data_IF_845538660460
#
_entry.id   IF_845538660460
#
_cell.length_a   1.000
_cell.length_b   1.000
_cell.length_c   1.000
_cell.angle_alpha   90.00
_cell.angle_beta   90.00
_cell.angle_gamma   90.00
#
_symmetry.space_group_name_H-M   'P 1'
#
loop_
_entity.id
_entity.type
_entity.pdbx_description
1 polymer ?
#
# COMPACT_ATOMS: atom_id res chain seq x y z
N UNK A 1 27.86 -57.65 -42.33
CA UNK A 1 27.08 -56.33 -42.93
C UNK A 1 25.68 -57.07 -42.50
N UNK A 2 24.85 -56.97 -41.20
CA UNK A 2 23.80 -57.30 -41.16
C UNK A 2 22.51 -55.53 -41.23
N UNK A 3 21.81 -55.60 -42.24
CA UNK A 3 21.09 -54.47 -42.32
C UNK A 3 20.19 -54.89 -40.85
N UNK A 4 20.07 -53.70 -40.30
CA UNK A 4 18.83 -53.36 -39.44
C UNK A 4 17.78 -53.36 -39.79
N UNK A 5 16.64 -53.86 -39.83
CA UNK A 5 15.58 -53.18 -39.60
C UNK A 5 15.13 -51.26 -39.02
N UNK A 6 14.80 -50.86 -40.18
CA UNK A 6 14.14 -49.30 -39.81
C UNK A 6 12.98 -49.27 -39.30
N UNK A 7 12.51 -49.88 -38.87
CA UNK A 7 10.82 -49.69 -38.42
C UNK A 7 10.64 -50.40 -36.95
N UNK A 8 11.78 -50.44 -36.19
CA UNK A 8 12.72 -51.08 -34.82
C UNK A 8 12.67 -49.69 -33.86
N UNK A 9 13.31 -48.50 -34.85
CA UNK A 9 13.72 -47.15 -33.80
C UNK A 9 12.98 -46.61 -34.11
N UNK A 10 11.61 -46.36 -35.13
CA UNK A 10 10.83 -45.37 -34.74
C UNK A 10 9.33 -45.90 -33.60
N UNK A 11 9.88 -47.24 -33.73
CA UNK A 11 8.73 -47.73 -32.53
C UNK A 11 9.28 -47.45 -30.94
N UNK A 12 10.54 -47.52 -30.35
CA UNK A 12 11.15 -47.05 -29.83
C UNK A 12 10.75 -45.75 -29.40
N UNK A 13 11.28 -44.85 -30.71
CA UNK A 13 10.84 -42.91 -30.69
C UNK A 13 9.52 -42.77 -30.10
N UNK A 14 8.49 -43.59 -30.89
CA UNK A 14 6.88 -43.52 -30.33
C UNK A 14 6.66 -43.48 -29.03
N UNK A 15 7.35 -44.62 -28.52
CA UNK A 15 7.14 -45.34 -26.99
C UNK A 15 7.78 -44.46 -25.82
N UNK A 16 8.82 -43.77 -26.23
CA UNK A 16 9.48 -42.40 -25.73
C UNK A 16 9.02 -41.54 -25.65
N UNK A 17 8.17 -40.94 -26.90
CA UNK A 17 7.67 -39.99 -26.97
C UNK A 17 6.15 -40.19 -26.33
N UNK A 18 5.85 -41.27 -26.51
CA UNK A 18 4.71 -41.07 -25.38
C UNK A 18 4.85 -41.24 -23.51
N UNK A 19 5.90 -41.66 -23.33
CA UNK A 19 6.57 -41.51 -22.03
C UNK A 19 7.06 -39.57 -21.09
N UNK A 20 7.42 -39.16 -22.53
CA UNK A 20 7.47 -37.80 -22.17
C UNK A 20 6.09 -36.70 -22.33
N UNK A 21 4.95 -37.43 -22.47
CA UNK A 21 4.09 -36.68 -22.69
C UNK A 21 4.02 -36.68 -20.52
N UNK A 22 4.00 -34.90 -20.28
CA UNK A 22 4.03 -34.67 -18.85
C UNK A 22 2.69 -35.07 -18.29
N UNK A 23 2.49 -36.35 -17.64
CA UNK A 23 1.46 -36.28 -16.78
C UNK A 23 1.11 -35.31 -15.85
N UNK A 24 0.20 -34.18 -16.63
CA UNK A 24 0.08 -33.12 -15.31
C UNK A 24 -0.94 -34.19 -14.43
N UNK A 25 -0.24 -34.18 -13.01
CA UNK A 25 -0.83 -34.49 -11.88
C UNK A 25 -1.52 -33.37 -11.52
N UNK A 26 -3.00 -33.89 -11.69
CA UNK A 26 -3.74 -32.88 -11.04
C UNK A 26 -3.38 -32.91 -9.65
N UNK A 27 -2.76 -31.72 -9.29
CA UNK A 27 -2.50 -31.13 -7.92
C UNK A 27 -3.49 -31.35 -7.20
N UNK A 28 -3.72 -32.02 -5.95
CA UNK A 28 -4.77 -32.43 -5.48
C UNK A 28 -4.35 -30.97 -4.57
N UNK A 29 -5.90 -30.60 -3.25
CA UNK A 29 -5.66 -29.38 -2.66
C UNK A 29 -5.41 -29.79 -1.65
N UNK A 30 -3.85 -28.99 -1.35
CA UNK A 30 -3.32 -29.14 -0.34
C UNK A 30 -4.09 -28.35 1.24
N UNK A 31 -4.52 -29.78 2.12
CA UNK A 31 -5.54 -29.45 2.64
C UNK A 31 -5.02 -29.09 4.36
N UNK A 32 -5.40 -27.62 4.84
CA UNK A 32 -4.40 -27.03 5.64
C UNK A 32 -5.05 -28.01 7.46
N UNK A 33 -4.69 -28.75 8.09
CA UNK A 33 -4.99 -28.75 9.30
C UNK A 33 -4.83 -27.64 10.49
N UNK A 34 -5.81 -27.18 10.98
CA UNK A 34 -6.31 -26.23 11.48
C UNK A 34 -6.22 -26.34 13.12
N UNK A 35 -6.08 -27.58 13.48
CA UNK A 35 -6.02 -27.97 15.18
C UNK A 35 -4.73 -27.39 15.70
N UNK A 36 -3.46 -27.58 15.09
CA UNK A 36 -2.42 -27.54 15.93
C UNK A 36 -1.31 -26.45 15.34
N UNK A 37 -2.56 -25.03 14.74
CA UNK A 37 -1.94 -23.90 14.88
C UNK A 37 -1.92 -23.41 16.24
N UNK A 38 -0.43 -22.90 16.46
CA UNK A 38 -0.06 -22.30 17.28
C UNK A 38 -0.43 -20.67 17.46
N UNK A 39 0.76 -19.63 18.29
CA UNK A 39 0.36 -18.61 18.35
C UNK A 39 0.83 -17.99 17.45
N UNK A 40 1.01 -18.25 15.71
CA UNK A 40 1.58 -17.48 14.82
C UNK A 40 0.34 -17.70 13.70
N UNK A 41 0.39 -16.55 12.98
CA UNK A 41 -0.46 -16.93 11.71
C UNK A 41 0.18 -18.05 10.72
N UNK A 42 -0.53 -18.58 10.06
CA UNK A 42 -0.52 -19.54 8.77
C UNK A 42 -0.68 -18.31 7.52
N UNK A 43 0.13 -18.13 6.76
CA UNK A 43 -0.16 -18.14 5.21
C UNK A 43 -1.18 -18.85 4.48
N UNK A 44 -1.67 -18.61 3.66
CA UNK A 44 -2.66 -19.12 3.18
C UNK A 44 -2.39 -19.78 1.91
N UNK A 45 -1.38 -18.56 1.32
CA UNK A 45 -1.39 -18.63 -0.37
C UNK A 45 -1.07 -20.14 -0.92
N UNK A 46 -0.45 -20.85 -0.01
CA UNK A 46 0.49 -22.86 -0.55
C UNK A 46 -1.44 -23.15 -0.89
N UNK A 47 -1.96 -22.77 0.00
CA UNK A 47 -3.35 -23.82 0.61
C UNK A 47 -3.99 -23.85 -0.62
N UNK A 48 -4.48 -22.37 -0.98
CA UNK A 48 -5.54 -21.95 -2.19
C UNK A 48 -5.53 -22.26 -3.77
N UNK A 49 -6.46 -23.77 -3.88
CA UNK A 49 -6.48 -23.63 -5.03
C UNK A 49 -6.74 -22.34 -6.08
N UNK A 50 -6.63 -21.80 -7.03
CA UNK A 50 -7.10 -20.29 -7.96
C UNK A 50 -7.69 -21.11 -8.88
N UNK A 51 -8.68 -20.23 -9.68
CA UNK A 51 -9.65 -19.85 -11.00
C UNK A 51 -9.15 -18.24 -11.05
N UNK A 52 -9.31 -17.89 -12.38
CA UNK A 52 -9.53 -16.88 -13.07
C UNK A 52 -10.87 -17.59 -13.66
N UNK A 53 -11.62 -16.10 -13.49
CA UNK A 53 -12.81 -15.87 -13.89
C UNK A 53 -13.03 -14.18 -14.76
N UNK A 54 -12.44 -13.99 -16.12
CA UNK A 54 -12.80 -13.42 -17.31
C UNK A 54 -13.73 -12.84 -17.39
N UNK A 55 -14.83 -13.30 -17.62
CA UNK A 55 -16.53 -13.50 -17.52
C UNK A 55 -17.45 -13.03 -16.56
N UNK A 56 -16.45 -12.48 -15.13
CA UNK A 56 -17.53 -12.40 -13.97
C UNK A 56 -18.67 -12.81 -14.10
N UNK A 57 -19.15 -14.11 -14.65
CA UNK A 57 -20.12 -14.74 -14.59
C UNK A 57 -20.15 -16.06 -13.64
N UNK A 58 -19.55 -16.64 -13.75
CA UNK A 58 -19.26 -17.95 -12.56
C UNK A 58 -19.60 -17.60 -10.76
N UNK A 59 -20.70 -18.36 -10.70
CA UNK A 59 -21.76 -18.63 -9.78
C UNK A 59 -20.82 -19.99 -8.85
N UNK A 60 -21.51 -19.69 -7.20
CA UNK A 60 -20.30 -20.52 -6.49
C UNK A 60 -21.12 -22.28 -7.13
N UNK A 61 -22.41 -22.23 -7.20
CA UNK A 61 -22.82 -23.52 -8.10
C UNK A 61 -22.29 -23.85 -9.73
N UNK A 62 -21.46 -22.93 -9.91
CA UNK A 62 -20.70 -23.53 -11.32
C UNK A 62 -19.62 -23.87 -11.21
N UNK A 63 -18.85 -23.13 -10.19
CA UNK A 63 -17.44 -23.34 -9.74
C UNK A 63 -17.37 -24.77 -8.88
N UNK A 64 -17.91 -25.16 -8.52
CA UNK A 64 -18.64 -26.86 -7.77
C UNK A 64 -18.89 -27.59 -8.82
N UNK A 65 -19.60 -27.18 -10.14
CA UNK A 65 -19.40 -28.76 -10.82
C UNK A 65 -17.91 -29.33 -11.33
N UNK A 66 -17.76 -30.49 -11.36
CA UNK A 66 -16.18 -30.94 -11.55
C UNK A 66 -15.81 -30.44 -13.17
N UNK A 67 -16.32 -30.10 -14.14
CA UNK A 67 -15.62 -29.93 -15.03
C UNK A 67 -15.16 -28.03 -14.64
N UNK A 68 -15.54 -27.10 -13.69
CA UNK A 68 -14.92 -26.45 -13.85
C UNK A 68 -14.16 -26.21 -12.42
N UNK A 69 -14.41 -27.20 -11.26
CA UNK A 69 -13.50 -27.31 -10.22
C UNK A 69 -12.46 -27.86 -10.82
N UNK A 70 -12.47 -28.55 -11.73
CA UNK A 70 -10.99 -29.26 -12.42
C UNK A 70 -9.84 -28.22 -13.11
N UNK A 71 -10.64 -26.83 -12.94
CA UNK A 71 -9.20 -25.72 -13.80
C UNK A 71 -8.81 -25.49 -12.55
N UNK A 72 -9.19 -25.53 -11.15
CA UNK A 72 -8.26 -24.64 -10.27
C UNK A 72 -7.27 -25.13 -10.12
N UNK A 73 -6.57 -24.23 -9.80
CA UNK A 73 -4.60 -24.36 -10.43
C UNK A 73 -4.47 -24.33 -8.28
N UNK A 74 -3.83 -25.33 -7.55
CA UNK A 74 -3.49 -25.92 -6.64
C UNK A 74 -1.73 -25.98 -6.48
N UNK A 75 -1.24 -24.99 -7.75
CA UNK A 75 0.59 -25.35 -7.49
C UNK A 75 1.14 -23.70 -6.72
N UNK A 76 0.33 -23.31 -6.40
CA UNK A 76 0.79 -21.97 -5.48
C UNK A 76 1.88 -21.87 -4.87
N UNK A 77 3.11 -21.31 -5.35
CA UNK A 77 4.49 -21.20 -4.39
C UNK A 77 3.98 -20.67 -2.81
N UNK A 78 4.57 -21.20 -1.81
CA UNK A 78 4.60 -20.32 -0.46
C UNK A 78 5.14 -18.81 -0.60
N UNK A 79 4.29 -18.05 -0.26
CA UNK A 79 4.64 -16.72 -0.30
C UNK A 79 3.43 -15.65 0.69
N UNK A 80 3.61 -14.66 1.17
CA UNK A 80 2.77 -13.88 2.01
C UNK A 80 2.00 -13.14 1.16
N UNK A 81 1.76 -13.30 -0.40
CA UNK A 81 0.44 -12.58 -0.96
C UNK A 81 0.18 -13.27 -2.29
N UNK A 82 -1.06 -13.76 -3.01
CA UNK A 82 -0.86 -13.67 -4.61
C UNK A 82 -0.88 -12.61 -5.33
N UNK A 83 -0.36 -11.74 -6.17
CA UNK A 83 -0.68 -10.87 -6.49
C UNK A 83 -0.65 -10.84 -8.22
N UNK A 84 -2.02 -10.49 -8.38
CA UNK A 84 -2.18 -10.66 -9.86
C UNK A 84 -2.22 -9.05 -10.59
N UNK A 85 -1.74 -8.12 -9.69
CA UNK A 85 -1.76 -6.43 -10.60
C UNK A 85 -3.14 -6.30 -10.89
N UNK A 86 -3.09 -5.41 -12.18
CA UNK A 86 -4.48 -4.55 -12.05
C UNK A 86 -4.86 -6.17 -13.69
N UNK A 87 -6.15 -5.59 -13.07
CA UNK A 87 -6.99 -7.13 -13.69
C UNK A 87 -8.39 -6.34 -13.55
N UNK A 88 -9.01 -6.89 -14.80
CA UNK A 88 -10.78 -7.01 -14.86
C UNK A 88 -11.31 -8.09 -14.52
N UNK A 89 -10.36 -9.16 -14.17
CA UNK A 89 -11.22 -10.20 -13.71
C UNK A 89 -11.50 -10.91 -12.31
N UNK A 90 -12.54 -11.35 -12.01
CA UNK A 90 -12.64 -12.13 -10.31
C UNK A 90 -12.00 -13.71 -10.28
N UNK A 91 -11.60 -12.96 -9.03
CA UNK A 91 -10.61 -14.63 -8.08
C UNK A 91 -11.51 -15.39 -7.58
N UNK A 92 -11.45 -16.58 -7.96
CA UNK A 92 -11.91 -17.69 -6.91
C UNK A 92 -11.11 -18.18 -5.97
N UNK A 93 -11.11 -18.55 -5.08
CA UNK A 93 -9.86 -19.17 -4.40
C UNK A 93 -10.94 -20.25 -3.79
N UNK A 94 -10.27 -21.52 -3.52
CA UNK A 94 -10.93 -22.63 -3.04
C UNK A 94 -9.85 -23.10 -1.65
N UNK A 95 -10.50 -22.91 -0.47
CA UNK A 95 -9.52 -23.28 0.82
C UNK A 95 -10.15 -24.85 1.49
N UNK A 96 -9.26 -25.50 1.34
CA UNK A 96 -10.05 -27.40 2.28
C UNK A 96 -9.17 -27.08 3.41
N UNK A 97 -9.96 -27.20 4.96
CA UNK A 97 -9.22 -26.89 6.12
C UNK A 97 -10.29 -28.17 6.96
N UNK A 98 -9.29 -28.53 7.89
CA UNK A 98 -9.21 -29.73 8.66
C UNK A 98 -9.46 -29.51 9.90
N UNK A 99 -10.07 -30.27 10.99
CA UNK A 99 -9.83 -30.25 12.19
C UNK A 99 -9.79 -32.19 12.54
N UNK A 100 -8.92 -31.79 13.33
CA UNK A 100 -8.72 -33.64 13.06
C UNK A 100 -8.48 -34.09 14.53
N UNK A 101 -8.61 -32.97 15.16
CA UNK A 101 -8.87 -32.24 17.07
C UNK A 101 -9.82 -32.93 17.21
N UNK A 102 -10.41 -33.28 18.76
CA UNK A 102 -11.22 -34.22 19.48
C UNK A 102 -12.62 -32.91 20.00
N UNK A 103 -12.29 -31.51 19.49
CA UNK A 103 -13.02 -30.80 20.21
C UNK A 103 -13.27 -29.60 18.90
N UNK A 104 -14.33 -28.77 18.60
CA UNK A 104 -14.77 -27.64 17.54
C UNK A 104 -13.29 -26.73 17.63
N UNK A 105 -13.00 -26.30 17.17
CA UNK A 105 -11.99 -25.09 16.61
C UNK A 105 -12.86 -23.86 16.11
N UNK A 106 -12.65 -22.36 17.03
CA UNK A 106 -12.51 -21.30 16.17
C UNK A 106 -11.58 -20.85 15.39
N UNK A 107 -11.66 -19.94 14.35
CA UNK A 107 -9.89 -19.05 13.83
C UNK A 107 -11.18 -17.85 12.86
N UNK A 108 -9.90 -17.53 13.18
CA UNK A 108 -10.50 -16.03 11.93
C UNK A 108 -9.39 -15.81 10.64
N UNK A 109 -10.70 -16.24 9.84
CA UNK A 109 -9.79 -15.83 8.28
C UNK A 109 -9.68 -14.23 8.15
N UNK A 110 -8.62 -13.93 8.25
CA UNK A 110 -7.79 -12.25 7.45
C UNK A 110 -7.99 -12.59 5.59
N UNK A 111 -8.62 -11.41 5.42
CA UNK A 111 -7.77 -11.02 4.10
C UNK A 111 -7.21 -9.61 4.52
N UNK A 112 -6.06 -9.42 4.32
CA UNK A 112 -5.48 -8.16 5.14
C UNK A 112 -4.91 -7.20 3.83
N UNK A 113 -6.11 -6.64 3.35
CA UNK A 113 -6.65 -5.82 1.62
C UNK A 113 -7.60 -5.02 1.87
N UNK A 114 -7.54 -4.21 2.62
CA UNK A 114 -8.84 -3.10 2.77
C UNK A 114 -9.84 -2.63 1.87
N UNK A 115 -9.04 -2.46 0.58
CA UNK A 115 -9.35 -2.06 -0.93
C UNK A 115 -10.01 -3.04 -1.62
N UNK A 116 -10.54 -4.43 -1.58
CA UNK A 116 -10.96 -5.04 -1.85
C UNK A 116 -12.74 -4.81 -2.28
N UNK A 117 -12.42 -4.34 -3.40
CA UNK A 117 -13.95 -3.83 -3.88
C UNK A 117 -15.73 -4.55 -3.83
N UNK A 118 -15.34 -5.96 -4.12
CA UNK A 118 -15.94 -6.57 -3.93
C UNK A 118 -15.92 -8.28 -3.23
N UNK A 119 -16.19 -9.17 -1.92
CA UNK A 119 -15.91 -9.94 -1.61
C UNK A 119 -17.07 -10.81 -1.45
N UNK A 120 -17.47 -12.35 -2.42
CA UNK A 120 -17.94 -13.11 -2.06
C UNK A 120 -17.32 -14.22 -0.61
N UNK A 121 -18.15 -14.31 0.38
CA UNK A 121 -17.51 -15.61 0.81
C UNK A 121 -18.39 -16.49 1.13
N UNK A 122 -17.87 -17.55 1.14
CA UNK A 122 -18.84 -18.80 1.16
C UNK A 122 -18.45 -20.36 2.01
N UNK A 123 -19.10 -20.36 2.72
CA UNK A 123 -19.04 -21.65 4.19
C UNK A 123 -20.24 -22.44 4.14
N UNK A 124 -19.94 -23.73 4.22
CA UNK A 124 -20.67 -24.32 4.74
C UNK A 124 -21.50 -24.31 6.19
N UNK A 125 -22.74 -24.69 6.18
CA UNK A 125 -23.56 -24.07 7.43
C UNK A 125 -23.43 -26.19 7.89
N UNK A 126 -24.32 -26.11 9.56
CA UNK A 126 -24.07 -27.49 9.79
C UNK A 126 -25.03 -28.51 8.76
N UNK A 127 -25.89 -28.39 7.93
CA UNK A 127 -26.83 -28.91 6.94
C UNK A 127 -26.08 -29.30 5.66
N UNK A 128 -24.61 -28.61 5.56
CA UNK A 128 -23.34 -28.46 4.41
C UNK A 128 -24.25 -27.57 3.40
N UNK A 129 -25.31 -26.99 3.26
CA UNK A 129 -25.52 -26.04 2.37
C UNK A 129 -24.65 -24.92 2.96
N UNK A 130 -24.20 -24.13 1.40
CA UNK A 130 -23.79 -22.82 1.25
C UNK A 130 -24.33 -21.56 2.25
N UNK A 131 -23.57 -21.13 2.84
CA UNK A 131 -23.96 -19.84 3.42
C UNK A 131 -23.57 -18.74 2.40
N UNK A 132 -23.44 -17.77 2.00
CA UNK A 132 -23.51 -16.45 1.23
C UNK A 132 -22.87 -15.21 1.99
N UNK A 133 -21.75 -14.67 2.62
CA UNK A 133 -21.33 -13.84 2.69
C UNK A 133 -20.55 -12.51 1.23
N UNK A 134 -21.53 -11.17 1.17
CA UNK A 134 -21.34 -10.62 0.40
C UNK A 134 -20.93 -9.15 1.15
N UNK A 135 -19.54 -8.63 1.09
CA UNK A 135 -18.87 -7.95 1.51
C UNK A 135 -17.88 -7.08 0.84
N UNK A 136 -17.27 -5.62 1.25
CA UNK A 136 -16.26 -5.29 0.22
C UNK A 136 -16.53 -3.58 0.54
N UNK A 137 -15.27 -2.99 0.02
CA UNK A 137 -14.78 -1.81 -0.17
C UNK A 137 -15.93 -0.72 -0.64
N UNK A 138 -16.66 -1.45 -1.81
CA UNK A 138 -17.85 -0.96 -2.10
C UNK A 138 -19.10 -1.06 -1.35
N UNK A 139 -19.58 -1.87 -0.67
CA UNK A 139 -20.43 -1.98 0.23
C UNK A 139 -20.66 -1.10 1.33
N UNK A 140 -21.43 -1.24 2.39
CA UNK A 140 -21.18 -0.82 3.53
C UNK A 140 -20.80 -1.40 4.71
N UNK A 141 -20.19 -0.97 5.35
CA UNK A 141 -19.19 -1.46 6.80
C UNK A 141 -19.73 -2.46 7.57
N UNK A 142 -21.14 -2.05 7.55
CA UNK A 142 -22.31 -3.49 8.67
C UNK A 142 -22.39 -4.53 7.32
N UNK A 143 -22.21 -4.96 6.22
CA UNK A 143 -21.94 -6.00 5.74
C UNK A 143 -20.49 -7.17 6.53
N UNK A 144 -19.71 -6.61 6.96
CA UNK A 144 -18.56 -6.74 7.03
C UNK A 144 -19.20 -8.30 8.98
N UNK A 145 -18.87 -9.24 8.54
CA UNK A 145 -19.24 -10.40 9.69
C UNK A 145 -18.43 -10.06 11.22
N UNK A 146 -17.49 -9.79 10.80
CA UNK A 146 -16.63 -9.27 11.70
C UNK A 146 -15.67 -7.57 12.08
N UNK A 147 -16.37 -6.59 12.48
CA UNK A 147 -16.25 -5.18 12.45
C UNK A 147 -14.08 -4.55 12.75
N UNK A 148 -13.87 -4.98 11.43
CA UNK A 148 -12.26 -4.47 11.26
C UNK A 148 -12.26 -4.02 10.26
N UNK A 149 -11.13 -3.16 10.45
CA UNK A 149 -10.68 -2.32 8.78
C UNK A 149 -10.45 -3.62 7.88
N UNK A 150 -9.71 -4.23 7.86
CA UNK A 150 -9.60 -5.55 7.05
C UNK A 150 -10.70 -6.68 7.17
N UNK A 151 -11.11 -7.61 5.99
CA UNK A 151 -12.16 -8.66 6.19
C UNK A 151 -11.57 -9.90 6.79
N UNK A 152 -12.49 -9.62 7.14
CA UNK A 152 -12.37 -11.25 9.08
C UNK A 152 -13.47 -12.18 8.70
N UNK A 153 -13.52 -13.16 8.63
CA UNK A 153 -14.47 -14.06 8.42
C UNK A 153 -14.19 -15.10 9.78
N UNK A 154 -15.74 -15.13 10.50
CA UNK A 154 -14.95 -16.18 11.50
C UNK A 154 -15.50 -17.54 10.95
N UNK A 155 -14.61 -18.71 11.34
CA UNK A 155 -14.70 -19.97 11.23
C UNK A 155 -15.06 -20.57 12.19
N UNK A 156 -15.95 -21.74 12.00
CA UNK A 156 -16.18 -22.98 13.80
C UNK A 156 -15.97 -24.09 12.90
N UNK A 157 -14.83 -24.59 12.68
CA UNK A 157 -14.63 -26.06 12.63
C UNK A 157 -15.07 -27.12 13.02
N UNK A 158 -16.04 -27.70 13.51
CA UNK A 158 -16.33 -29.12 13.88
C UNK A 158 -14.87 -29.85 14.35
N UNK A 159 -15.60 -30.67 15.36
CA UNK A 159 -14.39 -32.19 15.50
C UNK A 159 -14.69 -32.93 14.09
N UNK A 160 -13.24 -33.73 14.27
CA UNK A 160 -12.75 -34.68 13.09
C UNK A 160 -13.92 -34.17 11.57
N UNK A 161 -13.66 -32.83 11.31
CA UNK A 161 -14.53 -32.39 9.98
C UNK A 161 -13.50 -32.12 9.19
N UNK A 162 -13.86 -31.87 7.77
CA UNK A 162 -13.28 -31.70 6.43
C UNK A 162 -14.27 -30.11 5.91
N UNK A 163 -13.75 -29.12 5.88
CA UNK A 163 -14.85 -27.79 5.32
C UNK A 163 -13.78 -27.41 4.02
N UNK A 164 -14.89 -26.94 2.92
CA UNK A 164 -14.57 -26.26 1.89
C UNK A 164 -15.05 -24.65 1.86
N UNK A 165 -14.30 -23.92 1.76
CA UNK A 165 -14.73 -22.88 1.78
C UNK A 165 -14.38 -22.18 0.52
N UNK A 166 -14.94 -21.19 -0.07
CA UNK A 166 -14.61 -20.47 -1.27
C UNK A 166 -14.94 -19.31 -1.35
N UNK A 167 -13.88 -18.41 -1.76
CA UNK A 167 -14.02 -17.00 -1.75
C UNK A 167 -13.73 -16.10 -3.59
N UNK A 168 -14.63 -15.60 -3.39
CA UNK A 168 -14.72 -14.40 -4.52
C UNK A 168 -14.48 -13.49 -4.62
N UNK A 169 -13.12 -13.10 -5.15
CA UNK A 169 -12.64 -11.68 -5.15
C UNK A 169 -12.73 -10.65 -6.39
N UNK A 170 -13.02 -9.63 -6.33
CA UNK A 170 -13.11 -8.78 -7.54
C UNK A 170 -12.93 -7.55 -7.05
N UNK A 171 -11.95 -6.96 -7.96
CA UNK A 171 -10.94 -5.51 -7.53
C UNK A 171 -10.16 -5.74 -8.61
N UNK A 172 -9.74 -4.44 -8.77
CA UNK A 172 -8.57 -3.86 -9.54
C UNK A 172 -7.39 -2.67 -8.79
N UNK A 173 -6.14 -3.06 -7.98
CA UNK A 173 -5.54 -4.12 -8.43
C UNK A 173 -5.97 -5.44 -7.39
N UNK A 174 -5.55 -6.87 -7.82
CA UNK A 174 -5.80 -7.48 -6.88
C UNK A 174 -4.61 -8.47 -6.48
N UNK A 175 -4.38 -8.17 -4.88
CA UNK A 175 -3.33 -8.68 -4.07
C UNK A 175 -3.86 -9.29 -2.76
N UNK A 176 -4.01 -10.28 -2.69
CA UNK A 176 -4.62 -11.74 -1.76
C UNK A 176 -3.70 -12.19 -0.70
N UNK A 177 -3.64 -11.13 0.01
CA UNK A 177 -2.90 -11.62 1.81
C UNK A 177 -3.92 -12.24 2.75
N UNK A 178 -3.89 -13.47 2.07
CA UNK A 178 -5.31 -13.89 3.54
C UNK A 178 -4.21 -14.78 4.68
N UNK A 179 -4.66 -14.85 5.64
CA UNK A 179 -4.21 -15.66 6.88
C UNK A 179 -5.01 -16.03 7.79
N UNK A 180 -4.73 -17.07 8.09
CA UNK A 180 -5.35 -18.12 9.34
C UNK A 180 -5.15 -17.89 10.57
N UNK A 181 -5.39 -17.48 11.57
CA UNK A 181 -5.58 -16.52 13.50
C UNK A 181 -6.21 -17.71 13.89
N UNK A 182 -5.69 -18.11 15.04
CA UNK A 182 -6.05 -18.55 16.57
C UNK A 182 -6.97 -17.25 16.98
N UNK A 183 -8.28 -17.15 17.19
CA UNK A 183 -8.67 -15.94 17.97
C UNK A 183 -8.03 -15.10 18.93
N UNK A 184 -7.30 -15.83 19.45
CA UNK A 184 -6.64 -14.74 20.92
C UNK A 184 -5.15 -14.31 20.03
N UNK A 185 -4.55 -15.05 19.00
CA UNK A 185 -3.81 -14.31 18.16
C UNK A 185 -4.12 -13.26 17.34
N UNK A 186 -5.03 -13.39 16.93
CA UNK A 186 -6.08 -12.45 15.96
C UNK A 186 -6.04 -10.84 17.09
N UNK A 187 -6.82 -11.10 18.37
CA UNK A 187 -7.30 -10.37 19.22
C UNK A 187 -5.52 -9.50 19.74
N UNK A 188 -4.65 -9.95 19.94
CA UNK A 188 -3.52 -9.68 19.98
C UNK A 188 -2.21 -8.76 18.79
N UNK A 189 -2.59 -9.46 17.82
CA UNK A 189 -2.11 -8.32 16.41
C UNK A 189 -2.99 -7.07 16.41
N UNK A 190 -4.30 -7.23 15.96
CA UNK A 190 -5.53 -6.52 16.24
C UNK A 190 -4.86 -5.10 17.22
N UNK A 191 -4.71 -5.76 18.50
CA UNK A 191 -4.73 -4.76 19.51
C UNK A 191 -2.79 -4.04 19.19
N UNK A 192 -2.19 -4.50 18.60
CA UNK A 192 -0.56 -4.11 18.58
C UNK A 192 -0.65 -3.33 17.15
N UNK A 193 -1.53 -3.58 16.14
CA UNK A 193 -1.79 -3.01 15.18
C UNK A 193 -2.48 -1.66 15.26
N UNK A 194 -3.53 -1.47 15.92
CA UNK A 194 -4.13 -0.20 16.83
C UNK A 194 -3.32 0.95 17.59
N UNK A 195 -2.28 0.01 18.64
CA UNK A 195 -1.16 1.06 18.76
C UNK A 195 0.00 1.50 18.05
N UNK A 196 0.38 0.62 17.15
CA UNK A 196 1.26 1.33 15.94
C UNK A 196 0.70 2.10 15.25
N UNK A 197 -1.14 2.67 14.90
CA UNK A 197 -1.53 2.93 14.27
C UNK A 197 -1.65 4.83 14.79
N UNK A 198 -2.04 4.53 16.18
CA UNK A 198 -2.18 5.31 17.22
C UNK A 198 -1.15 6.30 17.61
N UNK A 199 0.40 5.84 17.81
CA UNK A 199 1.65 6.18 17.64
C UNK A 199 1.57 7.15 16.19
N UNK A 200 1.32 6.48 15.04
CA UNK A 200 2.00 7.14 13.58
C UNK A 200 1.08 8.44 14.01
N UNK A 201 -0.65 8.17 14.15
CA UNK A 201 -1.04 9.63 13.65
C UNK A 201 -0.89 10.26 14.60
N UNK A 202 -0.71 10.11 16.01
CA UNK A 202 -0.54 10.91 17.22
C UNK A 202 1.12 11.69 16.64
N UNK A 203 1.84 11.11 15.83
CA UNK A 203 3.20 11.72 15.72
C UNK A 203 2.83 12.38 14.80
N UNK A 204 2.02 12.37 13.83
CA UNK A 204 1.88 12.96 12.29
C UNK A 204 1.05 14.36 13.01
N UNK A 205 -0.12 14.06 13.69
CA UNK A 205 -0.84 15.25 14.40
C UNK A 205 0.10 16.25 15.01
N UNK A 206 1.10 15.41 15.97
CA UNK A 206 1.80 16.61 16.86
C UNK A 206 2.65 17.27 15.86
N UNK A 207 3.21 17.12 14.51
CA UNK A 207 4.12 17.26 13.67
C UNK A 207 2.87 18.40 12.96
N UNK A 208 2.15 18.35 12.92
CA UNK A 208 1.12 19.51 12.00
C UNK A 208 0.85 20.21 13.03
N UNK A 209 0.50 20.20 14.25
CA UNK A 209 0.30 21.24 15.33
C UNK A 209 1.43 22.15 15.83
N UNK A 210 2.71 21.45 15.58
CA UNK A 210 3.88 22.38 15.78
C UNK A 210 4.36 23.16 14.46
N UNK A 211 4.12 22.78 13.37
CA UNK A 211 4.45 24.00 12.33
C UNK A 211 3.56 24.45 11.83
N UNK A 212 2.11 24.25 12.15
CA UNK A 212 0.88 25.74 12.53
C UNK A 212 1.20 26.41 13.47
N UNK A 213 1.41 25.89 14.37
CA UNK A 213 1.75 27.40 15.95
C UNK A 213 3.33 27.59 15.18
N UNK A 214 3.99 27.52 14.38
CA UNK A 214 5.28 28.04 13.82
C UNK A 214 4.70 28.90 12.30
N UNK A 215 3.47 28.48 11.58
CA UNK A 215 3.50 29.26 10.65
C UNK A 215 2.30 30.65 11.80
N UNK A 216 2.08 30.30 12.56
CA UNK A 216 1.26 31.39 13.40
C UNK A 216 2.34 32.57 13.69
N UNK A 217 3.54 31.91 14.26
CA UNK A 217 4.51 32.70 14.77
C UNK A 217 5.53 33.19 14.40
N UNK A 218 5.76 32.54 12.93
CA UNK A 218 6.62 32.96 11.36
C UNK A 218 6.10 33.68 10.45
N UNK A 219 4.69 33.58 10.35
CA UNK A 219 3.82 34.00 8.60
C UNK A 219 4.44 33.82 7.67
N UNK A 220 5.36 32.53 7.80
CA UNK A 220 5.61 31.87 6.13
C UNK A 220 5.15 30.83 5.78
N UNK A 221 4.50 31.41 4.90
CA UNK A 221 3.68 29.89 4.13
C UNK A 221 4.39 28.85 3.65
N UNK A 222 4.94 28.61 4.07
CA UNK A 222 6.30 27.12 3.97
C UNK A 222 5.39 25.63 4.95
N UNK A 223 5.40 26.54 6.29
CA UNK A 223 4.81 25.72 7.31
C UNK A 223 3.45 25.63 6.77
N UNK A 224 2.46 26.21 6.69
CA UNK A 224 1.51 25.96 6.19
C UNK A 224 1.59 25.09 5.12
N UNK A 225 2.05 24.87 4.22
CA UNK A 225 2.29 23.82 3.33
C UNK A 225 2.73 22.44 3.37
N UNK A 226 3.55 22.50 4.47
CA UNK A 226 3.95 21.01 5.48
C UNK A 226 3.17 20.61 5.97
N UNK A 227 2.03 21.51 7.05
CA UNK A 227 0.86 20.96 7.58
C UNK A 227 -0.22 20.73 6.93
N UNK A 228 -0.11 21.10 5.46
CA UNK A 228 -1.35 20.56 4.78
C UNK A 228 -0.89 19.25 4.07
N UNK A 229 0.84 19.22 3.78
CA UNK A 229 1.18 17.78 3.09
C UNK A 229 0.98 16.40 4.36
N UNK A 230 1.37 16.95 5.24
CA UNK A 230 1.00 15.48 6.80
C UNK A 230 0.00 15.64 6.66
N UNK A 231 -0.96 15.99 7.00
CA UNK A 231 -2.55 16.28 7.54
C UNK A 231 -3.11 15.22 6.26
N UNK A 232 -2.69 15.74 4.71
CA UNK A 232 -3.34 15.31 3.40
C UNK A 232 -2.64 13.14 3.56
N UNK A 233 -1.54 13.63 4.23
CA UNK A 233 -0.54 12.10 3.98
C UNK A 233 -0.98 11.43 5.14
N UNK A 234 -1.17 11.80 5.55
CA UNK A 234 -1.73 10.70 7.40
C UNK A 234 -3.55 10.34 6.62
N UNK A 235 -3.99 11.47 6.08
CA UNK A 235 -5.40 10.94 5.93
C UNK A 235 -5.50 10.12 4.64
N UNK A 236 -4.70 10.04 3.57
CA UNK A 236 -4.19 9.26 2.66
C UNK A 236 -4.03 7.95 3.09
N UNK A 237 -3.20 7.55 4.12
CA UNK A 237 -2.91 6.44 4.69
C UNK A 237 -4.15 5.85 5.68
N UNK A 238 -4.68 6.72 6.23
CA UNK A 238 -5.75 6.29 7.25
C UNK A 238 -6.68 5.47 6.21
N UNK A 239 -7.08 6.33 4.92
CA UNK A 239 -8.63 5.80 4.40
C UNK A 239 -8.05 4.42 3.36
N UNK A 240 -6.34 4.52 2.66
CA UNK A 240 -5.60 3.44 2.56
C UNK A 240 -6.16 1.67 3.31
N UNK A 241 -5.58 2.65 4.53
CA UNK A 241 -5.72 1.24 5.78
C UNK A 241 -7.11 0.77 5.97
N UNK A 242 -7.81 1.71 5.74
CA UNK A 242 -9.54 1.03 5.73
C UNK A 242 -10.34 1.91 7.16
N UNK A 243 -9.19 2.55 8.03
CA UNK A 243 -9.34 3.11 9.27
C UNK A 243 -10.75 4.50 8.96
N UNK A 244 -10.55 5.27 7.74
CA UNK A 244 -11.61 5.94 7.44
C UNK A 244 -13.00 5.25 7.74
N UNK A 245 -13.06 3.94 6.98
CA UNK A 245 -14.50 3.08 6.57
C UNK A 245 -15.01 2.29 8.28
N UNK A 246 -13.84 2.32 9.04
CA UNK A 246 -14.23 1.48 10.72
C UNK A 246 -14.99 2.36 11.02
N UNK A 247 -14.37 3.59 11.26
CA UNK A 247 -14.17 4.81 12.50
C UNK A 247 -15.19 5.92 11.98
N UNK A 248 -16.03 6.04 10.62
CA UNK A 248 -17.01 7.17 9.78
C UNK A 248 -18.15 6.90 9.85
N UNK A 249 -19.06 7.14 10.51
CA UNK A 249 -20.39 7.02 10.98
C UNK A 249 -21.06 7.06 9.21
N UNK A 250 -20.53 8.24 8.49
CA UNK A 250 -20.81 8.79 7.26
C UNK A 250 -19.99 7.43 6.13
N UNK A 251 -21.22 6.56 6.57
CA UNK A 251 -21.25 5.33 5.27
C UNK A 251 -21.84 5.40 3.77
N UNK A 252 -21.44 6.58 3.41
CA UNK A 252 -21.69 6.91 1.44
C UNK A 252 -20.54 6.04 0.95
N UNK A 253 -21.35 5.31 -0.13
CA UNK A 253 -20.60 4.62 -1.19
C UNK A 253 -20.18 5.30 -1.23
N UNK A 254 -20.09 6.56 -1.93
CA UNK A 254 -19.54 7.72 -2.96
C UNK A 254 -17.96 8.16 -2.48
N UNK A 255 -17.74 8.43 -0.70
CA UNK A 255 -17.14 8.94 0.05
C UNK A 255 -15.87 7.64 0.06
N UNK A 256 -16.39 6.48 0.89
CA UNK A 256 -15.36 5.90 0.73
C UNK A 256 -14.71 5.05 -0.31
N UNK A 257 -15.22 5.26 -1.24
CA UNK A 257 -14.73 4.85 -3.07
C UNK A 257 -13.65 6.30 -3.29
N UNK A 258 -14.01 6.82 -3.00
CA UNK A 258 -13.13 8.61 -3.78
C UNK A 258 -12.03 8.73 -2.73
N UNK A 259 -12.51 8.88 -1.30
CA UNK A 259 -11.32 9.28 -0.28
C UNK A 259 -9.93 9.15 -0.52
N UNK A 260 -9.92 7.40 -0.63
CA UNK A 260 -8.39 7.39 -1.22
C UNK A 260 -7.54 8.35 -2.04
N UNK A 261 -8.35 7.67 -3.46
CA UNK A 261 -7.68 8.64 -4.67
C UNK A 261 -7.49 9.89 -4.19
N UNK A 262 -8.62 10.47 -3.85
CA UNK A 262 -8.42 12.22 -3.43
C UNK A 262 -7.65 12.58 -2.56
N UNK A 263 -7.47 11.33 -1.57
CA UNK A 263 -6.22 12.22 -0.18
C UNK A 263 -4.89 11.76 -0.72
N UNK A 264 -4.60 10.77 -1.66
CA UNK A 264 -3.61 10.81 -2.19
C UNK A 264 -3.14 11.68 -3.42
N UNK A 265 -4.41 11.90 -4.01
CA UNK A 265 -3.81 12.78 -5.20
C UNK A 265 -3.39 14.55 -4.23
N UNK A 266 -3.94 15.16 -3.49
CA UNK A 266 -4.19 15.92 -2.50
C UNK A 266 -2.51 16.01 -1.76
N UNK A 267 -1.93 15.02 -1.28
CA UNK A 267 -0.97 14.67 -0.31
C UNK A 267 0.34 15.22 -1.94
N UNK A 268 -0.01 14.40 -2.82
CA UNK A 268 1.01 14.70 -3.63
C UNK A 268 1.19 16.01 -4.24
N UNK A 269 -0.47 16.75 -4.14
CA UNK A 269 -0.12 18.25 -4.43
C UNK A 269 0.27 19.04 -3.52
N UNK A 270 0.35 19.02 -2.38
CA UNK A 270 0.50 19.40 -1.01
C UNK A 270 2.33 19.38 -0.89
N UNK A 271 2.57 17.70 -1.17
CA UNK A 271 4.05 18.04 -1.19
C UNK A 271 4.60 18.32 -2.27
N UNK A 272 4.53 18.35 -3.46
CA UNK A 272 5.45 18.99 -4.65
C UNK A 272 5.26 20.29 -4.60
N UNK A 273 4.20 21.24 -4.02
CA UNK A 273 4.21 22.46 -3.51
C UNK A 273 5.06 22.77 -2.67
N UNK A 274 5.17 21.90 -1.18
CA UNK A 274 6.37 22.18 -0.27
C UNK A 274 7.32 21.87 -0.80
N UNK A 275 7.86 20.89 -1.39
CA UNK A 275 8.95 20.63 -2.78
C UNK A 275 9.67 21.66 -3.15
N UNK A 276 8.89 22.39 -3.92
CA UNK A 276 9.03 23.86 -4.26
C UNK A 276 9.24 24.81 -4.12
N UNK A 277 8.65 25.16 -2.63
CA UNK A 277 9.12 25.91 -1.60
C UNK A 277 10.26 25.97 -1.10
N UNK A 278 10.34 24.53 -0.70
CA UNK A 278 11.46 24.09 0.42
C UNK A 278 13.00 24.37 -0.65
N UNK A 279 13.12 24.09 -1.78
CA UNK A 279 13.91 23.87 -2.39
C UNK A 279 14.77 25.64 -3.45
N UNK A 280 13.30 26.12 -3.39
CA UNK A 280 13.28 27.20 -3.78
C UNK A 280 13.41 27.29 -5.41
N UNK A 281 12.94 25.98 -6.05
CA UNK A 281 13.09 25.66 -7.41
C UNK A 281 12.75 26.68 -8.67
N UNK A 282 11.76 27.71 -8.26
CA UNK A 282 11.67 28.68 -9.23
C UNK A 282 13.00 29.78 -9.46
N UNK A 283 13.66 29.50 -8.93
CA UNK A 283 15.14 30.61 -8.85
C UNK A 283 16.33 29.72 -9.23
N UNK A 284 16.29 28.30 -8.70
CA UNK A 284 17.74 27.95 -8.92
C UNK A 284 17.35 26.92 -10.33
N UNK A 285 16.46 26.26 -10.49
CA UNK A 285 16.32 25.13 -11.46
C UNK A 285 14.65 25.49 -11.93
N UNK A 286 14.60 26.84 -13.16
CA UNK A 286 13.51 26.99 -13.41
C UNK A 286 12.49 25.86 -14.23
N UNK A 287 13.20 25.43 -15.08
CA UNK A 287 13.04 24.23 -15.85
C UNK A 287 12.20 23.37 -15.39
N UNK A 288 12.68 22.41 -14.09
CA UNK A 288 12.58 21.39 -13.10
C UNK A 288 10.99 22.29 -12.51
N UNK A 289 11.00 23.65 -11.94
CA UNK A 289 9.87 24.14 -11.39
C UNK A 289 8.73 24.10 -12.31
N UNK A 290 8.45 24.03 -13.63
CA UNK A 290 7.45 23.97 -14.65
C UNK A 290 7.19 22.69 -15.02
N UNK A 291 7.80 21.32 -14.68
CA UNK A 291 7.42 20.19 -14.74
C UNK A 291 6.59 19.58 -13.12
N UNK A 292 7.22 20.41 -12.25
CA UNK A 292 6.28 20.47 -11.19
C UNK A 292 5.14 21.14 -10.94
N UNK A 293 4.79 22.21 -11.59
CA UNK A 293 3.77 22.67 -11.66
C UNK A 293 2.63 22.06 -12.46
N UNK A 294 3.07 21.45 -13.69
CA UNK A 294 2.55 20.58 -14.42
C UNK A 294 1.91 19.57 -14.15
N UNK A 295 2.44 18.96 -13.12
CA UNK A 295 2.48 17.29 -12.17
C UNK A 295 1.08 18.17 -11.28
N UNK A 296 1.02 18.99 -10.83
CA UNK A 296 0.33 19.82 -9.59
C UNK A 296 -1.02 20.12 -10.75
N UNK A 297 -1.07 20.65 -11.98
CA UNK A 297 -1.98 20.79 -12.79
C UNK A 297 -3.03 19.36 -12.98
N UNK A 298 -2.24 18.94 -13.68
CA UNK A 298 -2.71 17.15 -13.52
C UNK A 298 -3.39 16.31 -12.75
N UNK A 299 -2.88 16.38 -11.04
CA UNK A 299 -3.19 15.80 -10.04
C UNK A 299 -4.51 16.52 -9.48
N UNK A 300 -4.74 17.95 -9.95
CA UNK A 300 -6.00 18.81 -9.66
C UNK A 300 -6.92 18.14 -10.83
N UNK A 301 -6.65 17.99 -12.05
CA UNK A 301 -7.34 17.86 -13.11
C UNK A 301 -7.67 16.00 -12.68
N UNK A 302 -6.80 14.92 -11.95
CA UNK A 302 -7.29 13.81 -11.56
C UNK A 302 -8.51 13.65 -10.15
N UNK A 303 -8.18 14.67 -9.41
CA UNK A 303 -9.83 14.54 -8.59
C UNK A 303 -11.08 15.37 -9.12
N UNK A 304 -11.01 15.93 -9.97
CA UNK A 304 -11.78 16.21 -10.81
C UNK A 304 -12.72 15.07 -11.79
N UNK A 305 -11.61 14.06 -12.66
CA UNK A 305 -11.94 13.22 -13.12
C UNK A 305 -12.26 11.96 -12.57
N UNK A 306 -11.86 11.81 -10.60
CA UNK A 306 -12.12 10.83 -10.21
C UNK A 306 -13.71 10.89 -9.87
N UNK A 307 -14.16 12.00 -9.75
CA UNK A 307 -15.95 11.84 -9.36
C UNK A 307 -16.81 11.40 -10.76
N UNK A 308 -15.77 10.91 -11.42
CA UNK A 308 -16.98 10.60 -13.26
C UNK A 308 -16.36 9.12 -13.66
N UNK A 309 -14.81 8.81 -13.40
CA UNK A 309 -14.53 7.53 -14.21
C UNK A 309 -13.51 6.91 -13.30
N UNK A 310 -13.35 6.63 -11.96
CA UNK A 310 -12.61 6.20 -10.95
C UNK A 310 -12.35 4.87 -11.66
N UNK A 311 -13.08 3.85 -11.57
CA UNK A 311 -12.42 2.43 -12.04
C UNK A 311 -12.04 2.34 -13.18
N UNK A 312 -11.97 3.36 -14.14
CA UNK A 312 -11.11 3.15 -16.11
C UNK A 312 -9.67 3.68 -15.05
N UNK A 313 -9.63 5.00 -14.46
CA UNK A 313 -8.56 5.51 -14.01
C UNK A 313 -7.31 4.81 -13.23
N UNK A 314 -7.44 3.85 -12.21
CA UNK A 314 -6.98 3.22 -11.26
C UNK A 314 -5.35 3.00 -11.38
N UNK A 315 -5.28 2.48 -12.82
CA UNK A 315 -3.28 1.98 -12.83
C UNK A 315 -2.84 3.58 -13.31
N UNK A 316 -3.99 4.23 -14.02
CA UNK A 316 -3.25 5.67 -14.94
C UNK A 316 -2.66 6.58 -13.25
N UNK A 317 -3.32 6.38 -12.69
CA UNK A 317 -3.75 6.99 -11.09
C UNK A 317 -1.92 6.74 -10.43
N UNK A 318 -1.90 5.37 -10.03
CA UNK A 318 -0.62 4.77 -9.89
C UNK A 318 0.43 5.01 -10.43
N UNK A 319 0.18 4.62 -12.03
CA UNK A 319 1.65 5.20 -12.58
C UNK A 319 2.09 6.85 -12.48
N UNK A 320 0.68 8.34 -11.89
CA UNK A 320 1.02 9.47 -12.04
C UNK A 320 1.55 9.86 -10.64
N UNK A 321 1.26 8.99 -9.70
CA UNK A 321 1.87 9.02 -8.38
C UNK A 321 3.09 8.47 -7.99
N UNK A 322 3.23 7.30 -8.75
CA UNK A 322 4.85 6.72 -9.31
C UNK A 322 5.81 7.94 -9.38
N UNK A 323 5.20 8.53 -10.46
CA UNK A 323 6.24 9.14 -11.67
C UNK A 323 6.19 10.87 -10.97
N UNK A 324 5.09 10.54 -9.64
CA UNK A 324 5.40 12.34 -9.12
C UNK A 324 6.79 11.88 -7.78
N UNK A 325 7.12 10.61 -7.35
CA UNK A 325 7.91 10.29 -6.70
C UNK A 325 9.12 10.68 -6.48
N UNK A 326 9.30 9.84 -8.39
CA UNK A 326 10.43 10.11 -9.17
C UNK A 326 10.81 11.38 -9.20
N UNK A 327 9.93 12.30 -9.74
CA UNK A 327 10.27 13.56 -10.40
C UNK A 327 10.62 14.47 -8.67
N UNK A 328 10.38 14.26 -7.30
CA UNK A 328 10.09 14.68 -6.08
C UNK A 328 11.80 14.52 -5.78
N UNK A 329 12.43 13.40 -6.60
CA UNK A 329 13.64 12.56 -5.57
C UNK A 329 14.59 13.42 -6.77
N UNK A 330 14.05 13.47 -8.24
CA UNK A 330 15.18 13.54 -8.82
C UNK A 330 15.41 15.35 -8.89
N UNK A 331 14.55 16.38 -8.53
CA UNK A 331 14.64 17.53 -8.22
C UNK A 331 15.51 17.75 -7.18
N UNK A 332 15.43 16.80 -5.97
CA UNK A 332 16.03 16.75 -4.39
C UNK A 332 17.22 16.68 -4.73
N UNK A 333 17.73 15.30 -5.40
CA UNK A 333 19.01 15.08 -5.78
C UNK A 333 20.00 16.02 -6.72
N UNK A 334 19.00 16.78 -8.08
CA UNK A 334 19.34 17.44 -8.30
C UNK A 334 20.20 19.03 -8.08
N UNK A 335 19.48 19.48 -6.88
CA UNK A 335 19.35 20.58 -6.26
C UNK A 335 20.58 20.40 -5.14
N UNK A 336 20.74 19.20 -4.80
CA UNK A 336 22.06 18.71 -3.80
C UNK A 336 23.60 18.84 -4.70
N UNK A 337 23.33 18.27 -6.09
CA UNK A 337 24.24 18.63 -7.55
C UNK A 337 25.11 19.96 -7.11
N UNK A 338 23.74 20.88 -7.19
CA UNK A 338 24.05 22.21 -7.65
C UNK A 338 24.48 22.85 -6.22
N UNK A 339 24.99 21.90 -5.32
CA UNK A 339 25.36 22.35 -3.71
C UNK A 339 24.50 23.31 -2.54
N UNK A 340 23.00 23.15 -2.88
CA UNK A 340 22.61 23.86 -2.42
C UNK A 340 22.39 23.05 -0.86
N UNK A 341 22.16 24.16 0.09
CA UNK A 341 22.62 23.59 1.62
C UNK A 341 20.97 22.65 1.94
N UNK A 342 19.34 23.59 1.36
CA UNK A 342 18.24 22.94 1.56
C UNK A 342 18.18 21.72 1.12
N UNK A 343 18.61 21.47 0.23
CA UNK A 343 18.39 20.18 -0.74
C UNK A 343 18.93 19.02 0.35
N UNK A 344 20.30 19.10 0.99
CA UNK A 344 20.76 17.57 1.63
C UNK A 344 19.76 17.67 2.72
N UNK A 345 18.85 18.34 3.61
CA UNK A 345 17.99 18.41 4.37
C UNK A 345 16.67 17.88 4.24
N UNK A 346 16.74 17.95 2.51
CA UNK A 346 15.77 17.47 2.25
C UNK A 346 15.72 16.02 2.16
N UNK A 347 16.48 15.44 1.13
CA UNK A 347 17.19 13.99 0.86
C UNK A 347 17.48 13.17 2.25
N UNK A 348 17.42 13.82 2.80
CA UNK A 348 17.88 13.30 4.33
C UNK A 348 16.83 12.41 4.97
N UNK A 349 15.45 13.20 5.07
CA UNK A 349 14.20 13.77 5.25
C UNK A 349 13.33 12.54 4.38
N UNK A 350 13.67 12.75 3.50
CA UNK A 350 12.29 12.77 2.19
C UNK A 350 12.32 11.16 1.41
N UNK A 351 14.14 10.82 1.84
CA UNK A 351 14.69 9.67 0.58
C UNK A 351 13.88 8.47 1.29
N UNK A 352 13.57 8.19 2.32
CA UNK A 352 13.03 6.95 3.30
C UNK A 352 11.70 6.83 2.78
N UNK A 353 10.82 7.91 2.36
CA UNK A 353 9.34 8.15 2.55
C UNK A 353 9.54 7.97 1.20
N UNK A 354 9.83 8.46 0.28
CA UNK A 354 9.75 8.23 -1.44
C UNK A 354 10.09 6.63 -1.80
N UNK A 355 11.30 6.56 -1.11
CA UNK A 355 11.54 4.76 -1.94
C UNK A 355 10.52 3.96 -1.45
N UNK A 356 9.93 4.46 0.02
CA UNK A 356 8.68 3.87 0.78
C UNK A 356 7.43 3.63 -0.41
N UNK A 357 7.66 5.03 -1.24
CA UNK A 357 6.48 4.92 -1.67
C UNK A 357 6.53 4.35 -2.97
N UNK A 358 7.63 4.37 -3.50
CA UNK A 358 7.94 3.95 -4.71
C UNK A 358 7.64 2.47 -5.29
N UNK A 359 8.41 1.81 -3.62
CA UNK A 359 8.03 0.51 -3.24
C UNK A 359 6.37 -0.10 -3.14
N UNK A 360 6.02 1.23 -2.79
CA UNK A 360 4.54 0.70 -1.98
C UNK A 360 3.78 0.89 -4.08
N UNK A 361 3.90 1.86 -4.71
CA UNK A 361 3.68 1.98 -6.38
C UNK A 361 3.92 0.99 -7.25
N UNK A 362 5.14 0.67 -7.04
CA UNK A 362 5.53 -0.83 -7.79
C UNK A 362 5.04 -2.18 -7.23
N UNK A 363 4.60 -2.45 -6.09
CA UNK A 363 3.65 -3.36 -5.51
C UNK A 363 2.26 -3.59 -6.32
N UNK A 364 1.87 -2.18 -6.28
CA UNK A 364 0.30 -2.17 -6.98
C UNK A 364 0.20 -2.53 -8.38
N UNK A 365 1.51 -2.51 -8.57
CA UNK A 365 1.00 -3.07 -10.31
C UNK A 365 1.81 -4.43 -10.60
N UNK A 366 2.37 -5.23 -9.50
CA UNK A 366 2.65 -6.12 -9.58
C UNK A 366 4.11 -6.63 -9.64
N UNK A 367 4.98 -5.63 -9.49
CA UNK A 367 6.36 -5.73 -9.96
C UNK A 367 7.30 -6.27 -8.76
N UNK A 368 6.23 -6.16 -7.40
CA UNK A 368 7.41 -6.46 -6.35
C UNK A 368 6.19 -7.01 -5.54
N UNK A 369 7.21 -8.23 -4.71
CA UNK A 369 6.38 -8.99 -3.61
C UNK A 369 5.79 -8.30 -2.45
N UNK A 370 4.92 -8.44 -2.06
CA UNK A 370 3.88 -7.88 -0.91
C UNK A 370 4.84 -8.26 0.49
N UNK A 371 5.64 -7.76 1.12
CA UNK A 371 6.40 -8.02 1.92
C UNK A 371 5.96 -6.49 3.22
N UNK A 372 6.19 -6.52 4.41
CA UNK A 372 5.78 -5.89 5.99
C UNK A 372 6.82 -4.36 5.62
N UNK A 373 8.04 -4.67 4.39
CA UNK A 373 8.35 -3.36 4.17
C UNK A 373 7.69 -2.67 2.78
N UNK A 374 7.50 -3.29 2.09
CA UNK A 374 6.42 -2.99 1.18
C UNK A 374 5.28 -1.72 1.44
N UNK A 375 4.86 -2.77 2.38
CA UNK A 375 3.41 -2.66 2.80
C UNK A 375 3.49 -0.91 3.62
N UNK A 376 4.42 -1.24 4.89
CA UNK A 376 4.18 -0.34 5.47
C UNK A 376 5.69 0.69 5.37
N UNK A 377 6.70 0.99 4.63
CA UNK A 377 7.73 1.62 4.27
C UNK A 377 7.30 2.64 3.78
N UNK A 378 6.30 3.21 3.36
CA UNK A 378 5.71 4.66 3.19
C UNK A 378 5.45 5.18 4.86
N UNK A 379 4.78 4.58 5.78
CA UNK A 379 4.48 5.03 6.76
C UNK A 379 5.94 4.94 7.65
N UNK A 380 6.63 4.62 7.70
CA UNK A 380 7.77 3.88 8.54
C UNK A 380 8.82 5.50 8.05
N UNK A 381 9.31 5.45 6.53
CA UNK A 381 9.71 6.55 5.84
C UNK A 381 9.35 7.99 6.42
N UNK A 382 7.52 8.35 6.41
CA UNK A 382 7.45 9.31 6.18
C UNK A 382 7.26 9.71 8.22
N UNK A 383 7.06 8.87 9.31
CA UNK A 383 7.67 8.54 10.56
C UNK A 383 8.89 9.45 10.78
N UNK A 384 9.65 8.62 9.95
CA UNK A 384 11.36 9.05 10.21
C UNK A 384 11.63 10.43 9.79
N UNK A 385 11.02 10.73 8.55
CA UNK A 385 11.58 12.10 8.07
C UNK A 385 11.34 13.05 8.83
N UNK A 386 10.50 13.29 10.06
CA UNK A 386 10.02 14.63 10.89
C UNK A 386 11.62 14.62 12.00
N UNK A 387 12.43 13.70 12.09
CA UNK A 387 13.84 14.20 12.75
C UNK A 387 15.02 14.82 12.28
N UNK A 388 14.99 14.86 10.78
CA UNK A 388 16.23 15.75 10.05
C UNK A 388 15.40 16.93 9.88
N UNK A 389 14.08 17.25 10.07
CA UNK A 389 13.77 18.87 9.66
C UNK A 389 13.54 19.37 10.77
N UNK A 390 13.53 18.76 12.26
CA UNK A 390 13.72 19.47 13.12
C UNK A 390 15.73 19.97 13.54
N UNK A 391 16.41 18.88 13.24
CA UNK A 391 17.90 19.16 13.44
C UNK A 391 18.27 20.08 11.84
N UNK A 392 17.32 20.52 10.73
CA UNK A 392 17.82 21.25 9.87
C UNK A 392 17.20 22.85 10.62
N UNK A 393 16.64 22.73 11.35
CA UNK A 393 16.21 24.15 11.76
C UNK A 393 16.98 24.76 12.79
N UNK A 394 17.24 23.81 13.56
CA UNK A 394 18.29 24.08 14.99
C UNK A 394 19.61 24.66 13.75
N UNK A 395 19.97 24.10 12.73
CA UNK A 395 20.87 24.05 12.01
C UNK A 395 21.01 25.66 11.26
N UNK A 396 19.72 26.06 11.11
CA UNK A 396 19.38 27.18 10.04
C UNK A 396 19.10 28.31 11.35
N UNK A 397 18.63 28.20 12.61
CA UNK A 397 18.26 29.08 13.81
C UNK A 397 19.98 29.49 14.26
N UNK A 398 20.45 28.47 14.33
CA UNK A 398 22.20 28.60 14.60
C UNK A 398 22.77 29.67 13.51
N UNK A 399 22.95 29.28 12.89
CA UNK A 399 22.72 29.73 11.13
C UNK A 399 22.98 31.71 11.28
N UNK A 400 21.36 31.84 11.21
CA UNK A 400 20.91 33.13 11.83
C UNK A 400 21.49 33.87 12.92
N UNK A 401 21.30 33.12 14.03
CA UNK A 401 21.91 33.31 15.12
C UNK A 401 23.57 34.22 15.39
N UNK A 402 24.28 33.33 14.74
CA UNK A 402 25.69 33.40 14.57
C UNK A 402 25.89 34.46 13.14
N UNK A 403 25.02 34.72 12.76
CA UNK A 403 25.75 35.90 10.84
C UNK A 403 24.84 37.21 11.57
N UNK A 404 23.68 36.76 12.52
CA UNK A 404 23.35 38.42 12.68
C UNK A 404 24.44 39.35 13.81
N UNK A 405 25.38 38.92 14.57
CA UNK A 405 26.00 39.85 15.60
C UNK A 405 27.58 39.76 14.66
N UNK A 406 27.40 38.35 13.66
CA UNK A 406 29.07 39.12 12.74
C UNK A 406 28.80 40.51 11.55
N UNK A 407 27.49 40.32 11.21
CA UNK A 407 26.98 41.29 10.15
C UNK A 407 27.12 42.67 10.86
N UNK A 408 26.80 43.07 11.85
CA UNK A 408 26.22 43.79 12.92
C UNK A 408 27.99 44.58 13.66
N UNK A 409 28.65 43.44 13.54
CA UNK A 409 30.41 43.88 13.88
C UNK A 409 30.77 44.25 13.36
N UNK A 410 30.73 43.61 11.74
CA UNK A 410 31.25 44.33 10.85
C UNK A 410 30.75 45.80 9.75
N UNK A 411 29.55 45.72 10.67
CA UNK A 411 28.97 47.16 9.90
C UNK A 411 29.40 48.57 11.10
N UNK A 412 29.95 48.38 12.31
CA UNK A 412 30.75 49.34 13.34
C UNK A 412 31.58 48.90 12.84
N UNK A 413 32.40 48.24 12.34
CA UNK A 413 33.99 48.40 11.85
C UNK A 413 34.14 49.05 10.61
N UNK A 414 33.22 48.99 9.87
CA UNK A 414 33.31 50.13 8.45
C UNK A 414 32.75 51.68 9.11
N UNK A 415 32.06 51.76 10.55
CA UNK A 415 31.95 53.21 10.47
C UNK A 415 32.65 53.49 11.38
N UNK A 416 33.77 52.85 11.35
CA UNK A 416 34.82 53.54 12.78
C UNK A 416 35.65 53.79 11.58
N UNK A 417 35.90 53.87 10.38
CA UNK A 417 37.03 53.79 9.37
C UNK A 417 36.25 55.44 8.96
N UNK A 418 35.36 55.95 9.02
CA UNK A 418 35.04 56.91 8.53
C UNK A 418 34.77 58.34 9.14
N UNK A 419 35.96 59.00 9.29
CA UNK A 419 35.84 60.49 9.91
C UNK A 419 37.05 60.76 11.13
N UNK A 420 37.82 62.00 11.56
CA UNK A 420 37.10 63.27 10.26
C UNK A 420 38.16 64.09 9.57
N UNK A 421 37.73 64.70 7.79
CA UNK A 421 38.20 65.92 7.65
C UNK A 421 38.45 67.21 8.26
N UNK A 422 39.77 67.59 8.36
CA UNK A 422 39.78 68.50 8.91
C UNK A 422 38.91 69.99 8.32
N UNK A 423 38.41 70.56 9.93
CA UNK A 423 37.81 72.11 9.40
C UNK A 423 38.79 73.13 10.21
N UNK A 424 39.84 73.43 9.99
CA UNK A 424 40.40 74.64 10.04
C UNK A 424 40.03 75.47 9.18
N UNK A 425 39.03 76.84 9.14
CA UNK A 425 39.04 78.24 9.07
C UNK A 425 38.49 78.99 9.94
#
# INVERSE_FOLDING_TARGET
MKKLNPCWHWRILFLCSLLLLPIRAVAADKVLDTYPLDREPVSLTEYFAVLEDPSLALTLADVQKLEVASRFKADQTPADALNYGYTDSAYWLRLSLSNTGDKPVERMLEIAYSGHAHIQFHQPDASGAYQTVSTGALLPFATRPYPNHYFVFPLVLPEHSNQVVYLRIHTSPIIILARLWTVQAFHAYERNYYLGQAWYFGMAMAMALFNLLLFLALREAIYLQYVGFVTCTAFALAAQNGLIKEFSPLDSYTWSNISVSVSFSLAFITGLLFTRSMLNTGQIVPRLDRWLKIFVGILLLSIMALATFEKTFGKSLALLYLSSFVLALWTGVYCAMKRQRSAYFFLTAFTLSILGGIAFGLRALGLLPTNVLTVYGMQIGSALSGKPISTWRIACRNARRNWLPAMSACAKLNNKKRWPKNANA
#
